data_IF_464870049164
#
_entry.id   IF_464870049164
#
_cell.length_a   1.000
_cell.length_b   1.000
_cell.length_c   1.000
_cell.angle_alpha   90.00
_cell.angle_beta   90.00
_cell.angle_gamma   90.00
#
_symmetry.space_group_name_H-M   'P 1'
#
loop_
_entity.id
_entity.type
_entity.pdbx_description
1 polymer ?
#
# COMPACT_ATOMS: atom_id res chain seq x y z
N UNK A 1 21.80 -5.21 -5.13
CA UNK A 1 21.27 -4.34 -4.10
C UNK A 1 19.68 -5.02 -3.64
N UNK A 2 19.71 -4.67 -1.84
CA UNK A 2 18.12 -5.42 -1.71
C UNK A 2 17.16 -5.31 -2.13
N UNK A 3 16.23 -5.91 -2.47
CA UNK A 3 14.57 -5.23 -2.79
C UNK A 3 14.13 -4.29 -2.31
N UNK A 4 14.34 -3.98 -0.51
CA UNK A 4 13.92 -2.85 -0.03
C UNK A 4 14.68 -2.60 1.25
N UNK A 5 14.66 -1.29 0.98
CA UNK A 5 15.51 -0.49 2.31
C UNK A 5 14.77 -0.21 3.39
N UNK A 6 15.39 -0.31 4.19
CA UNK A 6 14.86 0.24 5.84
C UNK A 6 15.67 1.55 6.07
N UNK A 7 14.73 2.55 6.27
CA UNK A 7 15.27 4.24 6.82
C UNK A 7 14.16 4.93 8.33
N UNK A 8 14.76 5.23 9.06
CA UNK A 8 14.16 6.12 10.19
C UNK A 8 13.26 7.06 9.02
N UNK A 9 11.71 7.08 9.75
CA UNK A 9 10.67 7.81 9.38
C UNK A 9 11.41 9.33 9.12
N UNK A 10 11.94 10.36 10.13
CA UNK A 10 12.77 11.68 10.02
C UNK A 10 14.24 11.60 8.76
N UNK A 11 14.43 10.53 8.34
CA UNK A 11 15.19 11.00 6.82
C UNK A 11 14.74 10.11 5.19
N UNK A 12 12.98 9.77 5.63
CA UNK A 12 13.16 9.87 4.77
C UNK A 12 12.95 11.03 3.79
N UNK A 13 13.00 11.20 2.76
CA UNK A 13 13.03 12.29 1.83
C UNK A 13 11.83 11.97 0.85
N UNK A 14 11.33 12.87 0.28
CA UNK A 14 10.53 12.81 -0.70
C UNK A 14 11.46 13.62 -2.06
N UNK A 15 12.88 13.17 -2.44
CA UNK A 15 13.75 13.89 -3.77
C UNK A 15 12.99 13.89 -4.79
N UNK A 16 12.06 13.59 -5.41
CA UNK A 16 11.27 13.57 -6.63
C UNK A 16 10.40 14.58 -6.81
N UNK A 17 10.90 15.70 -7.01
CA UNK A 17 9.78 16.55 -7.43
C UNK A 17 8.39 16.42 -8.66
N UNK A 18 9.16 15.21 -9.29
CA UNK A 18 8.17 14.74 -10.40
C UNK A 18 6.94 13.87 -10.52
N UNK A 19 7.14 13.13 -9.08
CA UNK A 19 6.06 11.84 -8.75
C UNK A 19 5.41 12.85 -8.09
N UNK A 20 4.24 12.56 -8.29
CA UNK A 20 2.86 12.76 -7.31
C UNK A 20 2.68 11.54 -6.29
N UNK A 21 2.80 12.34 -5.30
CA UNK A 21 2.13 11.41 -3.83
C UNK A 21 0.98 11.00 -3.68
N UNK A 22 0.90 9.80 -2.73
CA UNK A 22 -0.41 9.18 -2.59
C UNK A 22 -0.56 8.56 -1.45
N UNK A 23 -1.40 8.35 -0.55
CA UNK A 23 -1.51 7.79 1.04
C UNK A 23 -2.63 7.01 0.25
N UNK A 24 -2.47 5.74 0.88
CA UNK A 24 -3.62 4.46 0.58
C UNK A 24 -3.84 3.68 2.27
N UNK A 25 -5.17 4.48 2.57
CA UNK A 25 -5.03 4.16 3.91
C UNK A 25 -6.66 3.03 4.12
N UNK A 26 -6.44 2.18 5.48
CA UNK A 26 -7.36 1.49 5.52
C UNK A 26 -9.00 2.47 5.97
N UNK A 27 -9.59 1.55 5.13
CA UNK A 27 -11.13 1.64 5.26
C UNK A 27 -11.86 1.34 6.04
N UNK A 28 -11.37 0.57 7.22
CA UNK A 28 -12.63 0.01 7.71
C UNK A 28 -11.19 -0.28 9.44
N UNK A 29 -11.42 0.75 9.48
CA UNK A 29 -10.64 0.84 11.13
C UNK A 29 -12.20 0.95 12.64
N UNK A 30 -11.94 0.60 13.40
CA UNK A 30 -12.60 0.25 15.09
C UNK A 30 -13.23 1.56 15.53
N UNK A 31 -11.92 2.47 15.22
CA UNK A 31 -11.91 4.28 16.09
C UNK A 31 -12.44 4.56 15.49
N UNK A 32 -11.99 4.43 13.70
CA UNK A 32 -11.73 6.21 13.21
C UNK A 32 -12.81 5.89 11.61
N UNK A 33 -13.09 6.81 11.36
CA UNK A 33 -13.64 7.50 10.00
C UNK A 33 -12.67 7.55 9.49
N UNK A 34 -11.97 7.05 8.25
CA UNK A 34 -10.94 7.59 7.27
C UNK A 34 -11.15 8.94 6.69
N UNK A 35 -12.59 8.83 5.95
CA UNK A 35 -12.94 9.74 5.29
C UNK A 35 -12.86 11.00 5.69
N UNK A 36 -13.95 10.92 7.21
CA UNK A 36 -14.16 12.05 7.93
C UNK A 36 -12.65 12.57 8.09
N UNK A 37 -11.74 11.79 8.58
CA UNK A 37 -10.50 12.54 9.26
C UNK A 37 -9.73 13.19 7.90
N UNK A 38 -9.73 12.74 6.31
CA UNK A 38 -9.35 13.22 5.13
C UNK A 38 -9.88 14.72 5.02
N UNK A 39 -11.32 14.71 5.01
CA UNK A 39 -12.35 16.10 5.02
C UNK A 39 -11.73 16.99 5.93
N UNK A 40 -11.36 16.46 7.53
CA UNK A 40 -10.90 17.37 8.29
C UNK A 40 -9.40 17.93 8.22
N UNK A 41 -8.65 17.34 7.57
CA UNK A 41 -6.83 17.58 7.80
C UNK A 41 -6.63 18.24 5.79
N UNK A 42 -7.45 17.74 5.05
CA UNK A 42 -7.40 18.36 3.98
C UNK A 42 -8.75 18.88 3.14
N UNK A 43 -8.67 20.53 2.59
CA UNK A 43 -9.85 20.86 2.32
C UNK A 43 -10.46 20.59 1.54
N UNK A 44 -9.68 20.47 0.08
CA UNK A 44 -10.19 19.64 -1.34
C UNK A 44 -9.53 18.29 -1.46
N UNK A 45 -9.93 17.42 -0.70
CA UNK A 45 -9.41 16.08 -1.00
C UNK A 45 -9.82 15.61 -2.44
N UNK A 46 -8.73 15.18 -3.39
CA UNK A 46 -8.50 14.13 -4.27
C UNK A 46 -8.61 12.74 -4.07
N UNK A 47 -9.40 12.27 -4.09
CA UNK A 47 -9.45 10.36 -3.52
C UNK A 47 -10.63 9.56 -4.30
N UNK A 48 -9.89 8.16 -4.13
CA UNK A 48 -10.69 7.28 -4.93
C UNK A 48 -10.82 5.79 -3.54
N UNK A 49 -12.21 5.32 -4.10
CA UNK A 49 -12.40 3.84 -2.79
C UNK A 49 -11.74 2.86 -4.01
N UNK A 50 -10.62 2.03 -3.47
CA UNK A 50 -10.13 0.96 -4.04
C UNK A 50 -11.32 0.00 -4.56
N UNK A 51 -12.03 -0.76 -3.68
CA UNK A 51 -12.98 -1.54 -3.70
C UNK A 51 -14.31 -1.40 -4.76
N UNK A 52 -14.61 0.38 -5.46
CA UNK A 52 -15.38 0.54 -5.95
C UNK A 52 -15.27 0.19 -7.50
N UNK A 53 -15.84 -1.00 -7.61
CA UNK A 53 -15.21 -2.08 -9.00
C UNK A 53 -16.37 -3.57 -8.50
N UNK A 54 -16.81 -3.91 -9.57
CA UNK A 54 -16.75 -5.41 -9.92
C UNK A 54 -15.79 -6.08 -9.90
N UNK A 55 -15.98 -7.20 -9.17
CA UNK A 55 -16.80 -7.66 -8.36
C UNK A 55 -17.27 -7.45 -6.78
N UNK A 56 -16.31 -6.34 -6.16
CA UNK A 56 -15.81 -6.14 -5.28
C UNK A 56 -17.07 -5.17 -4.22
N UNK A 57 -18.01 -4.26 -4.97
CA UNK A 57 -18.33 -3.47 -5.11
C UNK A 57 -19.13 -3.63 -3.78
N UNK A 58 -20.04 -4.44 -2.99
CA UNK A 58 -20.66 -4.77 -2.03
C UNK A 58 -19.71 -4.34 -1.08
N UNK A 59 -18.20 -4.52 -1.26
CA UNK A 59 -16.95 -4.05 -0.45
C UNK A 59 -16.64 -2.39 -0.05
N UNK A 60 -17.33 -1.71 -0.68
CA UNK A 60 -17.09 -0.15 -1.16
C UNK A 60 -17.33 0.55 0.31
N UNK A 61 -17.69 0.04 1.47
CA UNK A 61 -18.40 0.69 2.97
C UNK A 61 -16.73 0.15 3.20
N UNK A 62 -15.90 -0.71 3.68
CA UNK A 62 -14.68 -0.87 3.83
C UNK A 62 -13.63 -0.72 3.08
N UNK A 63 -13.35 0.08 1.88
CA UNK A 63 -12.76 0.22 1.32
C UNK A 63 -11.54 0.59 1.81
N UNK A 64 -10.62 0.05 1.50
CA UNK A 64 -9.32 1.30 1.30
C UNK A 64 -9.14 2.23 0.21
N UNK A 65 -9.03 3.67 0.81
CA UNK A 65 -8.43 4.86 0.23
C UNK A 65 -7.43 5.26 -0.55
N UNK A 66 -7.46 5.59 -1.68
CA UNK A 66 -6.41 6.13 -1.98
C UNK A 66 -6.50 7.71 -1.97
N UNK A 67 -5.51 8.75 -1.61
CA UNK A 67 -5.84 10.29 -1.18
C UNK A 67 -4.50 10.60 -1.88
N UNK A 68 -4.34 11.82 -2.71
CA UNK A 68 -3.30 12.55 -2.79
C UNK A 68 -3.02 13.08 -2.34
N UNK A 69 -2.07 13.47 -2.06
CA UNK A 69 -0.62 14.90 -1.08
C UNK A 69 -0.24 15.61 -1.62
N UNK A 70 -0.44 16.89 -1.07
CA UNK A 70 0.32 17.99 -1.61
C UNK A 70 1.45 18.17 -0.76
N UNK A 71 1.51 17.64 0.39
CA UNK A 71 2.66 17.80 1.28
C UNK A 71 2.94 16.47 1.64
N UNK A 72 3.61 15.45 1.39
CA UNK A 72 3.43 14.33 1.45
C UNK A 72 4.43 14.22 2.96
N UNK A 73 5.41 14.83 2.91
CA UNK A 73 6.34 14.87 4.02
C UNK A 73 5.61 15.29 5.55
N UNK A 74 5.12 16.25 5.54
CA UNK A 74 3.65 16.68 6.66
C UNK A 74 2.73 15.83 7.03
N UNK A 75 1.73 15.37 5.67
CA UNK A 75 1.36 14.28 5.97
C UNK A 75 1.60 12.80 6.92
N UNK A 76 2.81 12.67 6.19
CA UNK A 76 3.02 11.43 7.42
C UNK A 76 3.48 11.70 8.71
N UNK A 77 4.01 12.29 8.72
CA UNK A 77 4.84 12.88 10.28
C UNK A 77 3.51 13.10 11.05
N UNK A 78 2.75 14.06 10.30
CA UNK A 78 1.03 14.34 10.90
C UNK A 78 0.65 12.78 11.69
N UNK A 79 0.28 12.43 10.68
CA UNK A 79 -0.89 11.44 10.04
C UNK A 79 -0.54 9.79 11.11
N UNK A 80 1.01 9.61 11.01
CA UNK A 80 1.34 9.00 11.97
C UNK A 80 1.48 9.10 13.60
N UNK A 81 2.23 10.03 14.22
CA UNK A 81 1.97 10.69 15.16
C UNK A 81 0.15 10.93 15.83
N UNK A 82 -0.79 11.31 14.94
CA UNK A 82 -2.39 11.43 15.49
C UNK A 82 -2.94 10.29 15.42
N UNK A 83 -3.01 9.48 14.31
CA UNK A 83 -3.83 7.94 13.82
C UNK A 83 -2.56 6.71 13.80
N UNK A 84 -1.17 6.32 14.63
CA UNK A 84 -0.48 5.32 14.39
C UNK A 84 -1.23 4.15 14.49
N UNK A 85 -2.46 3.91 14.51
CA UNK A 85 -3.11 2.58 14.27
C UNK A 85 -3.68 2.54 12.55
N UNK A 86 -3.64 3.48 11.92
CA UNK A 86 -4.20 3.72 10.72
C UNK A 86 -3.24 3.90 9.86
N UNK A 87 -1.82 3.40 10.18
CA UNK A 87 -0.75 3.80 9.50
C UNK A 87 -0.96 2.98 8.19
N UNK A 88 -1.16 3.69 6.50
CA UNK A 88 -1.25 2.66 5.66
C UNK A 88 0.15 2.84 4.98
N UNK A 89 0.02 2.86 3.40
CA UNK A 89 1.04 2.36 2.96
C UNK A 89 1.14 4.09 2.39
N UNK A 90 2.31 4.73 1.40
CA UNK A 90 2.40 5.51 0.76
C UNK A 90 2.86 5.51 -0.86
N UNK A 91 2.69 6.03 -1.76
CA UNK A 91 2.92 5.81 -3.23
C UNK A 91 3.40 7.05 -3.59
N UNK A 92 4.64 6.82 -4.57
CA UNK A 92 5.08 7.49 -5.34
C UNK A 92 4.90 7.13 -6.74
N UNK A 93 4.32 8.14 -7.80
CA UNK A 93 3.99 7.56 -9.04
C UNK A 93 4.27 8.99 -10.51
N UNK A 94 4.30 9.03 -11.29
CA UNK A 94 4.29 9.67 -12.29
C UNK A 94 2.92 9.90 -12.78
N UNK A 95 2.35 9.03 -12.87
CA UNK A 95 1.07 8.95 -13.24
C UNK A 95 -0.34 9.21 -12.24
N UNK A 96 -1.51 9.52 -13.31
CA UNK A 96 -2.61 10.26 -12.47
C UNK A 96 -3.24 9.28 -11.07
N UNK A 97 -4.04 10.05 -10.59
CA UNK A 97 -5.06 9.10 -9.30
C UNK A 97 -5.67 8.24 -10.03
N UNK A 98 -6.43 7.88 -11.18
CA UNK A 98 -6.88 7.04 -11.91
C UNK A 98 -6.33 6.29 -11.91
N UNK A 99 -5.01 6.29 -13.09
CA UNK A 99 -3.90 5.03 -13.44
C UNK A 99 -3.62 4.44 -12.09
N UNK A 100 -3.22 5.11 -11.40
CA UNK A 100 -2.50 4.13 -9.98
C UNK A 100 -4.14 3.21 -9.49
N UNK A 101 -4.91 3.85 -9.04
CA UNK A 101 -6.39 3.19 -8.88
C UNK A 101 -6.31 2.07 -9.62
N UNK A 102 -6.73 2.19 -10.75
CA UNK A 102 -6.52 0.81 -11.88
C UNK A 102 -5.63 0.06 -11.72
N UNK A 103 -4.54 0.26 -11.33
CA UNK A 103 -3.50 -0.80 -10.91
C UNK A 103 -3.66 -1.48 -9.77
N UNK A 104 -3.88 -0.49 -8.43
CA UNK A 104 -3.92 -1.15 -7.13
C UNK A 104 -5.71 -2.59 -7.20
N UNK A 105 -6.61 -2.17 -7.72
CA UNK A 105 -7.70 -2.44 -8.05
C UNK A 105 -7.25 -4.34 -8.82
N UNK A 106 -6.08 -4.33 -9.69
CA UNK A 106 -5.53 -5.78 -9.96
C UNK A 106 -5.01 -6.30 -8.72
N UNK A 107 -4.62 -5.67 -7.94
CA UNK A 107 -3.77 -6.26 -6.47
C UNK A 107 -4.77 -6.79 -5.26
N UNK A 108 -6.42 -6.18 -5.22
CA UNK A 108 -7.29 -7.03 -4.56
C UNK A 108 -7.25 -8.44 -4.69
N UNK A 109 -7.22 -9.25 -5.57
CA UNK A 109 -7.52 -10.60 -5.21
C UNK A 109 -5.79 -11.14 -5.98
N UNK A 110 -5.70 -12.14 -5.35
CA UNK A 110 -4.43 -13.00 -5.28
C UNK A 110 -4.86 -14.86 -5.39
N UNK A 111 -3.90 -15.36 -6.07
CA UNK A 111 -4.00 -17.31 -5.87
C UNK A 111 -3.52 -17.19 -4.45
N UNK A 112 -4.15 -18.31 -3.61
CA UNK A 112 -3.28 -18.69 -2.71
C UNK A 112 -2.92 -19.89 -2.99
N UNK A 113 -1.92 -20.52 -3.53
CA UNK A 113 -0.73 -22.01 -3.57
C UNK A 113 -2.01 -23.27 -2.48
N UNK A 114 -2.76 -23.92 -2.80
CA UNK A 114 -3.32 -24.81 -2.28
C UNK A 114 -3.92 -24.33 -2.04
N UNK A 115 -5.09 -23.05 -2.21
CA UNK A 115 -6.13 -22.49 -1.32
C UNK A 115 -7.10 -21.90 -2.67
N UNK A 116 -7.68 -21.30 -2.40
CA UNK A 116 -8.82 -20.66 -2.81
C UNK A 116 -8.36 -18.82 -3.23
N UNK A 117 -8.90 -18.23 -4.41
CA UNK A 117 -8.34 -16.89 -4.46
C UNK A 117 -9.02 -15.96 -3.14
N UNK A 118 -8.73 -15.70 -2.52
CA UNK A 118 -8.43 -14.59 -1.51
C UNK A 118 -8.07 -12.84 -1.71
N UNK A 119 -9.26 -12.21 -0.16
CA UNK A 119 -8.81 -10.71 -1.10
C UNK A 119 -7.54 -10.17 -0.27
N UNK A 120 -6.71 -9.67 -1.03
CA UNK A 120 -5.31 -9.35 -0.46
C UNK A 120 -5.21 -8.04 0.10
N UNK A 121 -4.84 -7.70 1.27
CA UNK A 121 -4.53 -6.73 2.24
C UNK A 121 -3.40 -5.75 1.72
N UNK A 122 -3.17 -5.67 0.46
CA UNK A 122 -2.11 -4.61 0.40
C UNK A 122 -1.67 -3.40 0.75
N UNK A 123 -3.13 -2.63 1.29
CA UNK A 123 -2.79 -1.27 1.61
C UNK A 123 -2.42 -1.52 3.25
N UNK A 124 -2.43 -2.82 4.02
CA UNK A 124 -1.73 -2.68 5.50
C UNK A 124 -0.19 -2.77 5.06
N UNK A 125 0.71 -1.78 5.46
CA UNK A 125 2.32 -1.61 5.76
C UNK A 125 2.71 -2.71 5.79
N UNK A 126 2.01 -3.45 6.86
CA UNK A 126 2.95 -4.80 7.74
C UNK A 126 2.78 -6.34 6.72
N UNK A 127 1.47 -5.38 6.07
CA UNK A 127 1.40 -7.14 5.12
C UNK A 127 2.95 -6.88 3.69
N UNK A 128 2.22 -6.05 3.30
CA UNK A 128 2.89 -5.52 2.08
C UNK A 128 4.27 -5.77 2.25
N UNK A 129 5.13 -5.16 3.09
CA UNK A 129 6.32 -5.14 3.14
C UNK A 129 6.88 -6.35 3.60
N UNK A 130 6.02 -7.23 4.38
CA UNK A 130 6.20 -8.54 4.46
C UNK A 130 6.63 -9.55 3.52
N UNK A 131 5.68 -9.36 2.76
CA UNK A 131 5.32 -10.38 1.31
C UNK A 131 6.37 -9.28 -0.18
N UNK A 132 6.78 -8.23 0.07
CA UNK A 132 7.60 -7.88 -0.59
C UNK A 132 8.94 -8.57 -1.00
N UNK A 133 9.49 -8.86 -0.04
CA UNK A 133 11.00 -9.22 -0.27
C UNK A 133 10.93 -11.18 -0.67
N UNK A 134 9.62 -11.22 -0.69
CA UNK A 134 9.22 -12.97 -1.15
C UNK A 134 9.11 -13.18 -2.77
N UNK A 135 8.71 -11.37 -3.56
CA UNK A 135 8.73 -11.55 -5.05
C UNK A 135 9.75 -11.71 -5.87
N UNK A 136 9.63 -12.27 -6.60
CA UNK A 136 10.46 -13.01 -8.02
C UNK A 136 10.80 -10.97 -8.45
N UNK A 137 11.67 -11.11 -9.32
CA UNK A 137 11.93 -9.30 -9.89
C UNK A 137 11.08 -8.97 -10.76
N UNK A 138 10.40 -10.12 -11.46
CA UNK A 138 9.27 -10.11 -12.45
C UNK A 138 8.19 -9.70 -11.85
N UNK A 139 7.75 -10.07 -10.72
CA UNK A 139 6.80 -10.21 -9.70
C UNK A 139 6.05 -8.42 -9.54
N UNK A 140 7.87 -8.13 -8.78
CA UNK A 140 8.10 -6.97 -8.25
C UNK A 140 7.98 -5.84 -9.02
N UNK A 141 8.32 -6.12 -10.54
CA UNK A 141 8.25 -4.88 -11.65
C UNK A 141 6.39 -5.10 -11.52
N UNK A 142 5.77 -5.76 -11.25
CA UNK A 142 4.23 -5.86 -12.04
C UNK A 142 3.54 -5.36 -10.61
N UNK A 143 4.20 -5.63 -9.39
CA UNK A 143 3.75 -4.87 -8.00
C UNK A 143 3.21 -3.71 -8.26
N UNK A 144 4.53 -3.52 -8.73
CA UNK A 144 4.75 -1.14 -8.61
C UNK A 144 3.52 -1.71 -10.12
N UNK A 145 3.58 -1.41 -11.31
CA UNK A 145 3.11 -1.63 -12.12
C UNK A 145 3.28 0.16 -12.70
N UNK A 146 2.16 1.10 -12.03
CA UNK A 146 2.76 2.54 -12.83
C UNK A 146 3.31 3.44 -11.56
N UNK A 147 3.30 2.57 -10.30
CA UNK A 147 4.20 3.12 -9.08
C UNK A 147 5.32 2.95 -9.21
N UNK A 148 6.29 4.16 -9.06
CA UNK A 148 8.00 4.53 -8.86
C UNK A 148 8.38 3.79 -7.36
N UNK A 149 7.60 4.22 -6.07
CA UNK A 149 8.26 3.84 -5.48
C UNK A 149 6.70 3.51 -4.24
N UNK A 150 6.77 2.54 -3.47
CA UNK A 150 6.40 2.46 -2.20
C UNK A 150 6.89 2.32 -1.02
N UNK A 151 6.39 3.18 0.47
CA UNK A 151 6.80 3.29 1.46
C UNK A 151 6.18 2.43 2.36
N UNK A 152 6.23 1.76 3.10
CA UNK A 152 5.55 1.41 4.32
C UNK A 152 6.31 1.96 5.39
N UNK A 153 5.40 2.40 6.05
CA UNK A 153 5.44 2.90 7.81
C UNK A 153 4.98 1.25 8.53
N UNK A 154 5.93 1.07 9.05
CA UNK A 154 5.86 0.27 10.03
C UNK A 154 6.61 0.57 11.99
N UNK A 155 5.45 1.77 12.78
CA UNK A 155 5.76 2.13 13.78
C UNK A 155 6.67 3.49 13.37
N UNK A 156 8.40 3.53 13.95
CA UNK A 156 8.95 4.68 13.70
C UNK A 156 10.04 3.77 12.78
N UNK A 157 9.56 3.33 11.77
CA UNK A 157 10.39 2.75 10.40
C UNK A 157 9.72 2.78 9.31
N UNK A 158 10.23 3.60 8.04
CA UNK A 158 9.44 3.28 7.06
C UNK A 158 10.90 2.12 6.03
N UNK A 159 10.09 1.62 5.41
CA UNK A 159 10.42 0.46 4.27
C UNK A 159 10.17 1.38 3.15
N UNK A 160 10.83 1.36 1.75
CA UNK A 160 10.98 1.36 1.17
C UNK A 160 11.14 0.90 -0.24
N UNK A 161 10.63 0.46 -1.09
CA UNK A 161 11.02 0.02 -2.12
C UNK A 161 10.81 0.90 -3.57
N UNK A 162 12.07 0.20 -4.50
CA UNK A 162 11.93 1.31 -5.41
C UNK A 162 11.26 0.28 -7.15
N UNK A 163 10.54 0.31 -7.77
CA UNK A 163 10.37 -0.11 -8.88
C UNK A 163 11.39 -1.18 -9.79
N UNK A 164 11.58 -2.04 -9.55
CA UNK A 164 12.95 -2.75 -10.30
C UNK A 164 12.72 -2.61 -11.60
N UNK A 165 13.33 -1.35 -12.33
CA UNK A 165 13.66 -1.28 -13.95
C UNK A 165 12.26 -1.24 -14.74
N UNK A 166 12.41 -1.26 -15.66
CA UNK A 166 11.14 -0.91 -16.84
C UNK A 166 9.96 -1.80 -16.62
N UNK A 167 9.02 -1.10 -16.96
CA UNK A 167 7.29 -2.48 -16.78
C UNK A 167 7.64 -2.71 -18.20
N UNK A 168 7.32 -4.18 -18.77
CA UNK A 168 7.15 -5.18 -19.97
C UNK A 168 6.05 -4.41 -20.68
N UNK A 169 6.30 -3.93 -21.86
CA UNK A 169 5.38 -3.63 -23.27
C UNK A 169 4.14 -4.57 -23.08
N UNK A 170 4.49 -5.86 -23.05
CA UNK A 170 3.08 -6.75 -23.01
C UNK A 170 1.98 -6.80 -21.74
N UNK A 171 2.84 -6.17 -20.34
CA UNK A 171 2.00 -6.40 -18.94
C UNK A 171 1.44 -5.62 -18.71
N UNK A 172 0.77 -4.65 -19.92
CA UNK A 172 -0.20 -3.48 -19.52
C UNK A 172 -1.18 -3.71 -18.42
N UNK A 173 -1.68 -4.85 -18.86
CA UNK A 173 -3.21 -5.36 -18.64
C UNK A 173 -3.19 -6.81 -17.34
N UNK A 174 -2.46 -6.20 -16.65
CA UNK A 174 -2.89 -7.64 -15.52
C UNK A 174 -3.96 -7.45 -15.03
N UNK A 175 -4.21 -9.09 -15.44
CA UNK A 175 -5.83 -9.43 -14.52
C UNK A 175 -5.99 -9.65 -13.03
N UNK A 176 -7.38 -10.00 -12.72
CA UNK A 176 -7.29 -10.33 -11.59
C UNK A 176 -6.74 -11.67 -11.19
N UNK A 177 -6.28 -11.58 -9.77
CA UNK A 177 -5.69 -12.83 -9.45
C UNK A 177 -4.16 -13.38 -10.05
N UNK A 178 -3.26 -12.08 -10.51
CA UNK A 178 -2.38 -12.59 -11.06
C UNK A 178 -1.86 -13.03 -10.59
N UNK A 179 -0.96 -12.48 -8.89
CA UNK A 179 -0.39 -12.85 -8.24
C UNK A 179 -0.89 -14.02 -7.60
N UNK A 180 0.36 -15.04 -7.41
CA UNK A 180 0.26 -16.04 -6.61
C UNK A 180 1.08 -16.62 -5.42
N UNK A 181 0.59 -16.48 -4.59
CA UNK A 181 1.15 -16.39 -2.89
C UNK A 181 1.54 -17.99 -2.85
N UNK A 182 2.79 -18.13 -2.96
CA UNK A 182 3.47 -19.31 -2.62
C UNK A 182 3.42 -19.69 -0.89
N UNK A 183 3.79 -20.61 -0.43
CA UNK A 183 3.76 -21.34 1.14
C UNK A 183 4.79 -20.30 1.59
N UNK A 184 5.79 -19.93 0.97
CA UNK A 184 7.13 -18.85 1.77
C UNK A 184 6.41 -17.14 1.71
N UNK A 185 5.48 -16.87 0.79
CA UNK A 185 4.61 -15.62 0.73
C UNK A 185 3.83 -15.52 1.57
N UNK A 186 2.65 -16.22 1.75
CA UNK A 186 2.12 -17.10 3.01
C UNK A 186 2.28 -16.96 4.19
N UNK A 187 3.78 -17.29 4.34
CA UNK A 187 4.67 -17.56 5.57
C UNK A 187 5.23 -15.99 6.02
N UNK A 188 5.21 -15.26 5.51
CA UNK A 188 6.16 -13.98 5.57
C UNK A 188 5.21 -12.69 6.33
N UNK A 189 3.73 -12.90 5.38
CA UNK A 189 2.76 -12.29 5.23
C UNK A 189 1.96 -12.76 7.29
N UNK A 190 1.98 -13.85 7.23
CA UNK A 190 1.60 -14.25 8.59
C UNK A 190 2.71 -13.76 9.59
N UNK A 191 3.86 -13.58 9.33
CA UNK A 191 4.89 -13.20 10.05
C UNK A 191 4.54 -11.64 10.68
N UNK A 192 4.44 -10.79 8.87
CA UNK A 192 4.17 -9.73 9.57
C UNK A 192 3.10 -9.07 10.44
N UNK A 193 2.29 -9.96 10.39
CA UNK A 193 0.54 -9.59 10.72
C UNK A 193 1.11 -9.94 12.66
N UNK A 194 1.53 -11.00 12.91
CA UNK A 194 1.98 -11.23 14.24
C UNK A 194 3.10 -10.13 14.56
N UNK A 195 4.17 -9.49 13.80
CA UNK A 195 4.70 -8.82 14.27
C UNK A 195 3.79 -6.89 14.68
N UNK A 196 2.83 -7.13 13.52
CA UNK A 196 2.09 -5.68 13.54
C UNK A 196 1.11 -6.18 15.05
N UNK A 197 0.78 -7.21 15.94
CA UNK A 197 0.36 -7.21 16.83
C UNK A 197 0.49 -7.09 17.92
N UNK A 198 2.18 -7.63 17.64
CA UNK A 198 3.12 -7.81 19.39
C UNK A 198 3.79 -5.91 19.08
N UNK A 199 3.50 -5.16 17.98
CA UNK A 199 3.79 -3.78 18.31
C UNK A 199 2.61 -3.25 18.88
N UNK A 200 1.59 -3.28 18.47
CA UNK A 200 0.32 -2.52 18.92
C UNK A 200 -0.26 -2.88 20.35
N UNK A 201 0.35 -4.37 20.92
CA UNK A 201 0.51 -4.52 22.41
C UNK A 201 1.65 -3.96 23.28
N UNK A 202 2.90 -3.54 22.71
CA UNK A 202 3.74 -3.17 23.00
C UNK A 202 3.50 -1.40 23.03
N UNK A 203 2.15 -0.71 22.83
CA UNK A 203 1.80 0.79 22.44
C UNK A 203 1.06 1.06 23.54
N UNK A 204 0.77 -0.31 24.34
CA UNK A 204 -0.27 0.16 25.67
C UNK A 204 0.13 0.39 27.16
#
# INVERSE_FOLDING_TARGET
MGAMETMNAGNLHFHEKHLQWYALLEGAHPTYNTLDLVYKNIAIPEWAAIYQFAPYEALAKVSPVLVKLDQPRKWLQQWQQSFPGLAGSMLGSDSGLETVVGHLRTLVSVRVEGGVDSLFRFHDSWIASALYPTLEDTERVRFHGPICQWLWPRGGEVYRAERPGEMPTEDRALSEGWLQLSTESQRAIHQGLMSKRNWKEGQQ
#
